data_IF_532705563456
#
_entry.id   IF_532705563456
#
_cell.length_a   1.000
_cell.length_b   1.000
_cell.length_c   1.000
_cell.angle_alpha   90.00
_cell.angle_beta   90.00
_cell.angle_gamma   90.00
#
_symmetry.space_group_name_H-M   'P 1'
#
loop_
_entity.id
_entity.type
_entity.pdbx_description
1 polymer ?
#
# COMPACT_ATOMS: atom_id res chain seq x y z
N UNK A 1 -25.92 37.34 21.58
CA UNK A 1 -24.35 37.00 21.29
C UNK A 1 -24.52 35.58 20.68
N UNK A 2 -24.18 35.22 19.62
CA UNK A 2 -24.44 34.55 18.62
C UNK A 2 -23.32 33.28 19.14
N UNK A 3 -23.63 31.83 19.50
CA UNK A 3 -22.40 31.08 19.57
C UNK A 3 -22.14 30.36 18.44
N UNK A 4 -21.04 30.55 18.10
CA UNK A 4 -20.30 29.66 17.32
C UNK A 4 -20.18 28.20 17.22
N UNK A 5 -20.44 27.59 16.99
CA UNK A 5 -20.00 25.97 17.33
C UNK A 5 -18.95 25.87 16.36
N UNK A 6 -17.79 25.60 16.29
CA UNK A 6 -16.21 25.12 15.66
C UNK A 6 -16.80 24.12 14.83
N UNK A 7 -17.53 23.39 14.09
CA UNK A 7 -17.13 22.07 13.94
C UNK A 7 -16.16 21.92 13.29
N UNK A 8 -15.15 21.03 14.31
CA UNK A 8 -13.91 21.27 13.92
C UNK A 8 -13.75 20.07 12.64
N UNK A 9 -13.69 20.03 11.31
CA UNK A 9 -13.46 19.56 10.16
C UNK A 9 -12.78 18.26 10.62
N UNK A 10 -13.17 17.17 10.87
CA UNK A 10 -11.91 15.73 11.14
C UNK A 10 -11.55 15.54 9.37
N UNK A 11 -10.58 16.15 9.09
CA UNK A 11 -9.93 15.28 7.87
C UNK A 11 -9.65 14.38 8.06
N UNK A 12 -10.35 13.43 7.17
CA UNK A 12 -9.87 11.93 7.37
C UNK A 12 -8.31 11.65 7.42
N UNK A 13 -7.61 10.96 7.78
CA UNK A 13 -6.29 10.85 7.24
C UNK A 13 -6.09 9.98 6.25
N UNK A 14 -4.67 10.17 5.92
CA UNK A 14 -5.10 9.24 4.45
C UNK A 14 -4.58 7.87 4.77
N UNK A 15 -5.48 7.36 4.42
CA UNK A 15 -5.53 5.55 5.26
C UNK A 15 -4.18 5.09 4.35
N UNK A 16 -2.91 4.87 5.69
CA UNK A 16 -1.95 4.05 4.90
C UNK A 16 -2.08 3.14 3.78
N UNK A 17 -0.85 3.06 2.75
CA UNK A 17 -1.27 1.74 2.39
C UNK A 17 -1.07 0.34 3.37
N UNK A 18 -1.91 -0.41 3.24
CA UNK A 18 -1.48 -1.20 4.08
C UNK A 18 -0.95 -2.58 3.37
N UNK A 19 0.75 -2.26 3.26
CA UNK A 19 1.30 -2.92 2.32
C UNK A 19 2.49 -3.87 3.52
N UNK A 20 2.18 -4.66 3.50
CA UNK A 20 3.35 -5.90 4.67
C UNK A 20 4.16 -6.69 3.73
N UNK A 21 5.89 -6.54 4.48
CA UNK A 21 6.53 -7.57 3.66
C UNK A 21 6.24 -9.06 4.54
N UNK A 22 6.21 -9.74 3.82
CA UNK A 22 5.66 -10.60 3.93
C UNK A 22 7.20 -11.73 3.75
N UNK A 23 8.30 -11.53 3.03
CA UNK A 23 9.45 -12.14 2.69
C UNK A 23 10.32 -11.22 2.45
N UNK A 24 11.52 -10.90 3.00
CA UNK A 24 12.81 -9.85 2.77
C UNK A 24 13.62 -10.83 1.76
N UNK A 25 14.15 -10.48 0.80
CA UNK A 25 15.51 -10.70 -0.24
C UNK A 25 16.29 -10.90 0.69
N UNK A 26 16.67 -12.72 0.45
CA UNK A 26 18.31 -12.97 1.20
C UNK A 26 18.68 -13.39 0.25
N UNK A 27 20.23 -14.11 0.26
CA UNK A 27 21.28 -14.52 -0.21
C UNK A 27 20.53 -15.56 -1.15
N UNK A 28 19.60 -16.57 -0.72
CA UNK A 28 19.01 -18.04 -1.72
C UNK A 28 17.47 -17.55 -2.28
N UNK A 29 17.44 -16.55 -1.54
CA UNK A 29 15.68 -15.94 -2.35
C UNK A 29 15.92 -14.70 -2.74
N UNK A 30 16.22 -13.97 -4.34
CA UNK A 30 16.30 -12.78 -4.44
C UNK A 30 15.12 -12.11 -4.77
N UNK A 31 13.49 -12.60 -4.31
CA UNK A 31 13.25 -11.84 -4.46
C UNK A 31 12.01 -11.69 -3.07
N UNK A 32 11.09 -10.75 -3.19
CA UNK A 32 10.36 -10.06 -1.29
C UNK A 32 8.82 -10.75 -1.49
N UNK A 33 8.09 -11.48 -1.00
CA UNK A 33 7.08 -11.19 -0.85
C UNK A 33 6.31 -10.06 -0.06
N UNK A 34 4.93 -9.59 -0.79
CA UNK A 34 4.87 -8.50 -0.12
C UNK A 34 3.09 -8.57 0.02
N UNK A 35 2.46 -8.26 0.99
CA UNK A 35 1.02 -8.29 0.79
C UNK A 35 0.65 -6.54 0.68
N UNK A 36 -0.03 -6.69 -0.15
CA UNK A 36 -1.12 -5.19 -0.66
C UNK A 36 -2.34 -5.76 -1.11
N UNK A 37 -2.82 -4.64 -0.12
CA UNK A 37 -4.43 -4.74 -0.25
C UNK A 37 -5.29 -4.35 -1.51
N UNK A 38 -5.89 -4.84 -1.76
CA UNK A 38 -6.59 -5.02 -3.25
C UNK A 38 -6.71 -3.97 -3.97
N UNK A 39 -7.65 -2.91 -3.36
CA UNK A 39 -7.46 -1.46 -3.36
C UNK A 39 -6.37 -0.39 -3.62
N UNK A 40 -5.33 -1.21 -3.41
CA UNK A 40 -4.29 -0.74 -3.47
C UNK A 40 -3.03 -0.96 -4.71
N UNK A 41 -3.47 -2.40 -5.21
CA UNK A 41 -2.52 -2.85 -6.21
C UNK A 41 -2.25 -2.42 -7.33
N UNK A 42 -3.03 -1.60 -8.40
CA UNK A 42 -2.78 -1.35 -9.49
C UNK A 42 -1.78 0.19 -9.06
N UNK A 43 -1.74 1.34 -8.09
CA UNK A 43 -1.05 2.02 -8.17
C UNK A 43 -0.17 1.11 -7.32
N UNK A 44 0.53 0.36 -6.31
CA UNK A 44 1.51 -0.11 -6.25
C UNK A 44 2.17 -0.65 -7.22
N UNK A 45 1.82 -1.28 -8.53
CA UNK A 45 2.03 -1.91 -9.00
C UNK A 45 2.79 -0.52 -10.61
N UNK A 46 2.23 0.09 -9.99
CA UNK A 46 2.65 1.73 -11.41
C UNK A 46 4.26 1.85 -10.62
N UNK A 47 4.48 1.88 -9.23
CA UNK A 47 5.09 2.35 -8.53
C UNK A 47 6.40 1.30 -8.72
N UNK A 48 6.11 0.11 -8.79
CA UNK A 48 7.13 -0.65 -8.95
C UNK A 48 7.58 -0.54 -10.34
N UNK A 49 6.98 -0.51 -11.25
CA UNK A 49 7.22 0.22 -12.75
C UNK A 49 8.19 1.07 -12.88
N UNK A 50 7.43 2.38 -11.70
CA UNK A 50 8.57 4.17 -11.73
C UNK A 50 9.72 3.48 -11.20
N UNK A 51 10.02 2.32 -10.27
CA UNK A 51 11.03 2.25 -9.81
C UNK A 51 12.03 0.88 -10.28
N UNK A 52 11.66 0.78 -11.79
CA UNK A 52 12.21 -0.12 -12.66
C UNK A 52 12.36 -2.11 -12.08
N UNK A 53 11.22 -2.16 -11.43
CA UNK A 53 10.81 -3.17 -10.90
C UNK A 53 9.85 -3.77 -11.72
N UNK A 54 10.22 -4.60 -12.75
CA UNK A 54 9.14 -5.03 -13.86
C UNK A 54 8.95 -6.76 -13.15
N UNK A 55 9.81 -7.10 -12.83
CA UNK A 55 9.57 -9.13 -12.77
C UNK A 55 8.89 -9.09 -11.14
N UNK A 56 7.37 -9.01 -11.81
CA UNK A 56 6.32 -8.82 -10.28
C UNK A 56 5.54 -10.28 -11.14
N UNK A 57 5.18 -11.35 -9.55
CA UNK A 57 4.33 -12.45 -10.08
C UNK A 57 3.06 -12.03 -8.92
N UNK A 58 1.96 -12.49 -9.02
CA UNK A 58 0.47 -12.14 -8.33
C UNK A 58 0.64 -13.76 -7.70
N UNK A 59 1.15 -13.99 -6.63
CA UNK A 59 0.79 -15.49 -6.26
C UNK A 59 -0.38 -15.68 -5.37
N UNK A 60 -1.43 -15.20 -4.98
CA UNK A 60 -2.53 -15.07 -4.48
C UNK A 60 -3.28 -14.14 -4.55
N UNK A 61 -4.89 -14.41 -5.15
CA UNK A 61 -5.55 -13.71 -5.53
C UNK A 61 -6.97 -13.27 -4.46
N UNK A 62 -7.04 -14.59 -3.55
CA UNK A 62 -8.21 -14.68 -3.03
C UNK A 62 -7.64 -14.59 -1.22
N UNK A 63 -8.31 -13.54 -0.99
CA UNK A 63 -9.00 -12.96 0.78
C UNK A 63 -10.32 -12.53 0.41
#
# INVERSE_FOLDING_TARGET
MTKWSHDAVKYDEPKRPLIDIWAEPNRYRKHADVLVAPEFLDTFLVLLKRHGVSDVQIIKKDI
#
